data_IF_460833756993
#
_entry.id   IF_460833756993
#
_cell.length_a   1.000
_cell.length_b   1.000
_cell.length_c   1.000
_cell.angle_alpha   90.00
_cell.angle_beta   90.00
_cell.angle_gamma   90.00
#
_symmetry.space_group_name_H-M   'P 1'
#
loop_
_entity.id
_entity.type
_entity.pdbx_description
1 polymer ?
#
# COMPACT_ATOMS: atom_id res chain seq x y z
N UNK A 1 -39.73 45.27 18.89
CA UNK A 1 -38.07 44.59 18.66
C UNK A 1 -37.64 43.52 19.91
N UNK A 2 -37.42 42.51 19.83
CA UNK A 2 -35.84 41.82 18.94
C UNK A 2 -36.09 40.39 19.25
N UNK A 3 -36.94 40.04 18.08
CA UNK A 3 -36.44 38.22 17.88
C UNK A 3 -35.59 37.58 17.02
N UNK A 4 -34.10 38.20 17.08
CA UNK A 4 -33.19 37.87 15.46
C UNK A 4 -31.94 37.76 16.46
N UNK A 5 -31.37 37.26 17.49
CA UNK A 5 -30.48 37.03 17.67
C UNK A 5 -30.41 35.51 17.98
N UNK A 6 -29.41 35.04 17.35
CA UNK A 6 -28.60 33.69 17.25
C UNK A 6 -28.98 32.93 16.09
N UNK A 7 -28.42 33.20 14.51
CA UNK A 7 -28.40 32.48 13.77
C UNK A 7 -26.69 32.46 13.42
N UNK A 8 -26.17 31.93 13.58
CA UNK A 8 -24.58 31.75 13.47
C UNK A 8 -24.76 31.42 12.29
N UNK A 9 -24.08 32.17 10.67
CA UNK A 9 -24.01 31.27 9.15
C UNK A 9 -23.06 30.05 9.79
N UNK A 10 -23.57 29.65 8.80
CA UNK A 10 -23.12 28.27 8.67
C UNK A 10 -21.30 27.80 8.59
N UNK A 11 -21.27 27.14 9.44
CA UNK A 11 -19.52 26.44 9.53
C UNK A 11 -19.29 26.01 8.35
N UNK A 12 -18.33 25.77 7.49
CA UNK A 12 -18.08 25.18 6.29
C UNK A 12 -17.76 23.57 7.02
N UNK A 13 -18.17 22.67 6.73
CA UNK A 13 -17.50 21.38 7.09
C UNK A 13 -15.73 21.30 7.29
N UNK A 14 -15.71 21.04 8.25
CA UNK A 14 -13.85 20.82 8.80
C UNK A 14 -13.40 20.08 7.67
N UNK A 15 -12.28 20.06 6.83
CA UNK A 15 -11.79 19.08 5.66
C UNK A 15 -11.76 17.64 7.24
N UNK A 16 -12.41 16.90 6.90
CA UNK A 16 -11.98 15.76 7.39
C UNK A 16 -10.84 15.14 7.66
N UNK A 17 -10.16 15.10 9.17
CA UNK A 17 -9.02 14.56 9.57
C UNK A 17 -8.48 13.49 8.83
N UNK A 18 -7.54 13.08 8.24
CA UNK A 18 -6.83 12.20 7.36
C UNK A 18 -7.31 11.14 8.08
N UNK A 19 -7.94 9.84 7.82
CA UNK A 19 -8.38 8.48 8.14
C UNK A 19 -7.39 8.20 8.24
N UNK A 20 -6.51 7.62 9.07
CA UNK A 20 -5.36 6.85 9.62
C UNK A 20 -5.07 6.04 8.15
N UNK A 21 -3.71 6.48 7.59
CA UNK A 21 -3.24 5.71 6.49
C UNK A 21 -3.21 4.20 6.32
N UNK A 22 -2.78 4.40 7.88
CA UNK A 22 -2.13 2.85 8.11
C UNK A 22 -2.43 2.40 9.29
N UNK A 23 -3.07 1.10 9.54
CA UNK A 23 -3.60 0.35 10.79
C UNK A 23 -2.79 -0.84 11.10
N UNK A 24 -1.74 -0.90 12.21
CA UNK A 24 -1.15 -1.90 12.83
C UNK A 24 -1.58 -3.21 12.72
N UNK A 25 -0.90 -4.63 12.79
CA UNK A 25 -1.81 -5.73 12.92
C UNK A 25 -0.93 -6.14 13.94
N UNK A 26 -0.84 -7.83 14.65
CA UNK A 26 -0.59 -8.31 15.46
C UNK A 26 0.42 -8.84 14.48
N UNK A 27 1.83 -9.51 15.22
CA UNK A 27 2.53 -10.00 14.40
C UNK A 27 2.39 -11.17 14.01
N UNK A 28 2.15 -11.63 12.58
CA UNK A 28 1.90 -13.45 11.69
C UNK A 28 3.13 -14.37 11.48
N UNK A 29 3.07 -15.18 11.67
CA UNK A 29 4.16 -16.36 11.20
C UNK A 29 3.47 -16.88 9.58
N UNK A 30 4.45 -16.32 8.61
CA UNK A 30 4.35 -16.58 7.27
C UNK A 30 5.44 -17.09 6.18
N UNK A 31 4.94 -17.75 5.61
CA UNK A 31 6.01 -18.60 4.80
C UNK A 31 6.61 -17.85 3.60
N UNK A 32 7.83 -17.20 3.94
CA UNK A 32 8.83 -16.50 3.10
C UNK A 32 9.44 -16.52 1.82
N UNK A 33 8.37 -16.57 0.35
CA UNK A 33 8.93 -16.99 -0.85
C UNK A 33 11.17 -17.09 -0.97
N UNK A 34 11.11 -15.74 -0.42
CA UNK A 34 12.97 -15.05 -0.45
C UNK A 34 13.55 -16.10 0.19
N UNK A 35 13.25 -16.39 1.93
CA UNK A 35 14.36 -17.06 2.85
C UNK A 35 14.02 -18.75 2.48
N UNK A 36 13.01 -18.73 1.64
CA UNK A 36 12.21 -20.79 1.76
C UNK A 36 12.26 -21.01 2.90
N UNK A 37 11.59 -19.99 4.19
CA UNK A 37 11.21 -20.71 5.69
C UNK A 37 9.80 -20.36 5.91
N UNK A 38 9.26 -20.32 6.89
CA UNK A 38 8.46 -19.81 7.43
C UNK A 38 9.04 -18.90 8.79
N UNK A 39 8.78 -17.91 8.58
CA UNK A 39 9.22 -16.77 9.38
C UNK A 39 8.01 -15.53 10.03
N UNK A 40 8.91 -15.33 11.11
CA UNK A 40 7.65 -14.04 12.04
C UNK A 40 7.45 -12.71 11.03
N UNK A 41 6.89 -12.19 11.35
CA UNK A 41 6.64 -10.65 10.23
C UNK A 41 6.44 -9.75 11.59
N UNK A 42 7.12 -8.84 12.09
CA UNK A 42 6.65 -8.40 13.22
C UNK A 42 5.99 -6.74 12.87
N UNK A 43 6.02 -6.63 11.75
CA UNK A 43 5.79 -5.31 11.47
C UNK A 43 4.34 -5.67 10.71
N UNK A 44 3.83 -5.71 10.72
CA UNK A 44 2.54 -6.16 9.72
C UNK A 44 1.38 -4.90 9.73
N UNK A 45 0.77 -4.12 8.79
CA UNK A 45 -0.60 -3.10 9.12
C UNK A 45 -1.19 -3.86 7.82
N UNK A 46 -2.31 -2.76 7.95
CA UNK A 46 -3.85 -2.90 6.84
C UNK A 46 -3.36 -1.15 6.10
N UNK A 47 -3.75 -1.32 5.19
CA UNK A 47 -3.91 0.17 4.37
C UNK A 47 -5.44 0.45 4.36
N UNK A 48 -5.54 1.81 5.29
CA UNK A 48 -6.82 2.16 5.23
C UNK A 48 -7.63 3.11 3.95
N UNK A 49 -6.63 4.06 3.30
CA UNK A 49 -7.19 4.60 2.17
C UNK A 49 -6.30 4.59 0.83
N UNK A 50 -6.80 4.94 -0.37
CA UNK A 50 -5.80 4.96 -1.44
C UNK A 50 -4.25 5.62 -1.44
N UNK A 51 -2.99 5.12 -1.83
CA UNK A 51 -1.86 5.92 -2.14
C UNK A 51 -1.60 7.36 -2.58
N UNK A 52 -1.78 7.85 -2.19
CA UNK A 52 -2.07 9.57 -2.74
C UNK A 52 -0.05 10.45 -2.80
N UNK A 53 0.63 9.65 -2.52
CA UNK A 53 1.84 9.86 -2.89
C UNK A 53 2.82 8.65 -2.71
N UNK A 54 3.53 8.22 -3.64
CA UNK A 54 3.89 7.56 -3.87
C UNK A 54 5.47 7.36 -3.01
N UNK A 55 5.59 6.01 -2.05
CA UNK A 55 6.68 5.75 -0.91
C UNK A 55 8.07 6.02 -1.74
N UNK A 56 8.36 5.45 -2.82
CA UNK A 56 9.83 5.41 -3.63
C UNK A 56 9.92 6.48 -3.97
N UNK A 57 9.57 7.09 -4.96
CA UNK A 57 9.55 8.28 -5.30
C UNK A 57 9.21 9.37 -5.31
N UNK A 58 8.48 9.80 -4.48
CA UNK A 58 7.76 10.91 -3.61
C UNK A 58 6.76 11.45 -4.96
N UNK A 59 6.22 10.56 -5.82
CA UNK A 59 5.50 11.50 -7.04
C UNK A 59 4.09 11.82 -5.76
N UNK A 60 3.39 12.81 -6.05
CA UNK A 60 2.05 12.93 -5.43
C UNK A 60 0.83 12.57 -6.75
N UNK A 61 -0.08 12.26 -6.09
CA UNK A 61 -1.19 11.40 -7.48
C UNK A 61 -2.05 12.29 -7.31
N UNK A 62 -2.25 13.62 -8.91
CA UNK A 62 -3.73 14.06 -8.53
C UNK A 62 -4.79 13.44 -8.46
N UNK A 63 -5.10 11.91 -9.25
CA UNK A 63 -6.42 11.09 -8.76
C UNK A 63 -5.41 10.05 -9.19
N UNK A 64 -5.48 9.27 -7.32
CA UNK A 64 -5.08 8.14 -6.63
C UNK A 64 -6.08 7.19 -7.31
N UNK A 65 -7.69 7.50 -7.76
CA UNK A 65 -8.56 6.43 -8.04
C UNK A 65 -8.18 5.62 -9.64
N UNK A 66 -7.94 6.39 -10.33
CA UNK A 66 -7.48 5.70 -11.74
C UNK A 66 -6.37 4.91 -11.95
N UNK A 67 -5.26 5.02 -10.92
CA UNK A 67 -4.19 4.10 -10.36
C UNK A 67 -4.38 2.49 -10.12
N UNK A 68 -6.00 2.45 -9.45
CA UNK A 68 -6.42 1.66 -8.82
C UNK A 68 -7.60 1.00 -9.67
N UNK A 69 -7.57 1.38 -11.14
CA UNK A 69 -8.46 0.71 -11.82
C UNK A 69 -7.75 -0.30 -12.86
N UNK A 70 -6.53 -0.56 -12.51
CA UNK A 70 -5.33 -1.22 -13.26
C UNK A 70 -5.07 -2.45 -12.09
N UNK A 71 -4.90 -3.32 -12.93
CA UNK A 71 -4.54 -4.65 -12.63
C UNK A 71 -3.22 -4.06 -11.88
N UNK A 72 -3.06 -4.72 -10.44
CA UNK A 72 -1.42 -3.73 -9.93
C UNK A 72 -1.47 -2.42 -10.08
N UNK A 73 -2.20 -1.82 -9.45
CA UNK A 73 -1.88 0.00 -9.38
C UNK A 73 -0.50 0.08 -8.86
N UNK A 74 0.44 0.92 -9.70
CA UNK A 74 1.95 1.06 -9.99
C UNK A 74 2.07 2.62 -9.86
N UNK A 75 3.15 3.34 -9.22
CA UNK A 75 3.68 4.64 -9.63
C UNK A 75 3.67 4.96 -11.25
N UNK A 76 3.12 5.82 -11.71
CA UNK A 76 3.59 5.72 -13.45
C UNK A 76 5.52 6.51 -13.56
N UNK A 77 5.60 6.99 -12.55
CA UNK A 77 6.81 7.35 -12.70
C UNK A 77 8.16 6.26 -12.22
N UNK A 78 8.09 5.78 -11.18
CA UNK A 78 9.10 4.44 -10.10
C UNK A 78 8.14 3.17 -10.85
N UNK A 79 7.26 3.02 -10.99
CA UNK A 79 6.54 1.77 -11.24
C UNK A 79 6.23 0.62 -10.05
N UNK A 80 6.93 1.57 -8.98
CA UNK A 80 6.39 0.92 -7.89
C UNK A 80 4.99 0.65 -7.38
N UNK A 81 4.56 -0.45 -7.27
CA UNK A 81 3.69 -1.28 -6.11
C UNK A 81 2.59 -0.37 -5.69
N UNK A 82 1.94 0.14 -5.65
CA UNK A 82 0.96 0.95 -4.71
C UNK A 82 0.24 -0.36 -3.71
N UNK A 83 -0.02 -0.06 -2.56
CA UNK A 83 -0.60 -1.06 -1.19
C UNK A 83 -1.79 -0.90 -1.66
N UNK A 84 -2.85 -1.80 -1.84
CA UNK A 84 -4.46 -1.53 -2.02
C UNK A 84 -4.84 -1.72 -0.20
N UNK A 85 -6.12 -0.99 -0.86
CA UNK A 85 -6.28 -0.96 0.99
C UNK A 85 -7.31 -2.03 1.35
N UNK A 86 -7.44 -2.01 2.43
CA UNK A 86 -8.06 -2.77 3.13
C UNK A 86 -6.72 -4.40 2.69
N UNK A 87 -5.93 -4.72 2.24
CA UNK A 87 -4.91 -5.56 2.37
C UNK A 87 -4.31 -5.65 3.24
N UNK A 88 -3.56 -6.86 3.82
CA UNK A 88 -2.32 -6.59 5.18
C UNK A 88 -1.10 -7.03 4.52
N UNK A 89 -0.37 -5.78 5.01
CA UNK A 89 1.16 -6.44 4.52
C UNK A 89 1.66 -6.48 5.54
N UNK A 90 3.14 -6.81 4.94
CA UNK A 90 4.07 -7.10 6.39
C UNK A 90 5.81 -7.43 5.62
N UNK A 91 6.31 -6.98 6.56
CA UNK A 91 8.13 -7.07 6.65
C UNK A 91 8.49 -8.34 6.99
N UNK A 92 9.13 -9.38 5.98
CA UNK A 92 10.04 -10.47 6.37
C UNK A 92 11.46 -9.99 7.75
N UNK A 93 10.99 -10.37 9.00
CA UNK A 93 11.96 -10.15 9.90
C UNK A 93 13.48 -10.70 9.41
N UNK A 94 13.83 -11.56 8.90
CA UNK A 94 14.61 -12.51 8.33
C UNK A 94 15.27 -11.37 7.04
N UNK A 95 14.68 -11.31 5.90
CA UNK A 95 15.13 -10.76 4.61
C UNK A 95 15.17 -9.30 4.55
N UNK A 96 13.97 -8.46 5.21
CA UNK A 96 13.33 -7.26 4.86
C UNK A 96 12.37 -7.34 3.96
N UNK A 97 12.25 -8.28 3.25
CA UNK A 97 11.54 -8.42 2.06
C UNK A 97 9.79 -7.97 2.34
N UNK A 98 8.99 -7.37 1.63
CA UNK A 98 7.57 -6.93 2.12
C UNK A 98 6.78 -7.66 1.33
N UNK A 99 5.56 -8.42 1.51
CA UNK A 99 5.00 -9.31 1.17
C UNK A 99 3.54 -8.69 1.53
N UNK A 100 2.61 -9.20 0.51
CA UNK A 100 1.08 -8.90 0.88
C UNK A 100 0.55 -10.38 1.04
N UNK A 101 0.16 -10.15 2.23
CA UNK A 101 -0.29 -10.89 3.40
C UNK A 101 -2.30 -11.56 3.08
N UNK A 102 -2.63 -12.34 2.22
CA UNK A 102 -3.89 -12.35 2.41
C UNK A 102 -4.41 -13.67 3.01
N UNK A 103 -5.32 -13.71 3.81
CA UNK A 103 -5.73 -14.85 4.84
C UNK A 103 -6.04 -16.43 4.05
N UNK A 104 -5.73 -17.02 4.03
CA UNK A 104 -6.00 -18.43 3.67
C UNK A 104 -5.37 -18.57 2.32
N UNK A 105 -4.38 -18.04 1.67
CA UNK A 105 -3.28 -18.14 0.44
C UNK A 105 -2.17 -17.83 1.15
N UNK A 106 -1.21 -18.06 -0.06
CA UNK A 106 0.04 -17.83 0.13
C UNK A 106 0.42 -16.56 -0.01
N UNK A 107 1.69 -15.78 0.85
CA UNK A 107 1.91 -14.67 0.32
C UNK A 107 2.43 -14.12 -0.92
N UNK A 108 1.90 -12.92 -1.57
CA UNK A 108 2.31 -12.44 -2.49
C UNK A 108 3.83 -11.92 -2.11
N UNK A 109 4.66 -12.16 -2.72
CA UNK A 109 6.15 -10.77 -2.59
C UNK A 109 6.06 -9.64 -3.26
N UNK A 110 5.87 -8.37 -2.78
CA UNK A 110 5.84 -7.17 -3.57
C UNK A 110 7.21 -6.98 -3.93
N UNK A 111 7.44 -7.03 -4.90
CA UNK A 111 8.88 -6.46 -5.10
C UNK A 111 9.15 -4.93 -4.84
N UNK A 112 10.24 -4.60 -4.43
CA UNK A 112 10.59 -3.25 -4.33
C UNK A 112 11.29 -2.74 -5.57
N UNK A 113 11.16 -1.47 -5.65
CA UNK A 113 12.21 -0.63 -6.92
C UNK A 113 13.31 -1.36 -6.93
N UNK A 114 14.01 -1.66 -6.16
CA UNK A 114 15.50 -2.35 -6.32
C UNK A 114 15.32 -3.77 -7.26
N UNK A 115 14.44 -4.47 -6.81
CA UNK A 115 14.68 -6.16 -7.48
C UNK A 115 13.89 -6.03 -8.75
N UNK A 116 13.08 -4.66 -9.22
CA UNK A 116 12.10 -4.41 -10.07
C UNK A 116 13.51 -4.34 -11.22
N UNK A 117 14.37 -2.91 -11.04
CA UNK A 117 15.25 -2.73 -11.49
C UNK A 117 16.26 -3.80 -11.79
N UNK A 118 16.36 -4.72 -11.14
CA UNK A 118 17.29 -5.74 -11.20
C UNK A 118 16.41 -6.82 -12.20
N UNK A 119 15.33 -7.09 -11.74
CA UNK A 119 14.68 -8.10 -12.58
C UNK A 119 14.86 -7.45 -14.50
N UNK A 120 14.36 -6.31 -14.60
CA UNK A 120 14.44 -5.44 -15.76
C UNK A 120 15.89 -5.80 -16.53
N UNK A 121 16.98 -5.76 -16.11
CA UNK A 121 18.23 -6.12 -16.85
C UNK A 121 18.16 -7.63 -16.90
N UNK A 122 17.66 -8.37 -16.66
CA UNK A 122 17.63 -9.60 -17.06
C UNK A 122 16.32 -10.07 -18.00
N UNK A 123 15.61 -9.05 -18.61
CA UNK A 123 14.36 -9.08 -19.28
C UNK A 123 13.63 -10.23 -18.89
N UNK A 124 12.28 -10.13 -19.24
CA UNK A 124 11.51 -10.61 -19.12
C UNK A 124 11.44 -12.47 -19.75
N UNK A 125 11.86 -13.28 -18.89
CA UNK A 125 11.30 -14.75 -19.61
C UNK A 125 9.83 -15.06 -19.98
N UNK A 126 10.09 -14.41 -21.39
CA UNK A 126 9.06 -14.93 -22.71
C UNK A 126 8.95 -17.01 -22.49
N UNK A 127 8.03 -16.95 -21.72
CA UNK A 127 7.59 -18.68 -22.46
C UNK A 127 6.73 -18.45 -23.13
N UNK A 128 7.42 -18.90 -24.43
CA UNK A 128 6.73 -19.26 -25.77
C UNK A 128 5.69 -20.50 -25.74
N UNK A 129 4.33 -19.92 -25.65
CA UNK A 129 3.10 -20.73 -25.50
C UNK A 129 3.02 -21.06 -26.79
#
# INVERSE_FOLDING_TARGET
MSWLKNLKPGGKPEPEKPQQETYPLVARQVWCAVCNAYTTFTRVWRRAALVRKCSCCGMVFEDPELLYKHFQPACPHCREPLEQPNFDYGFCDRCGSKFELMEGAKPGLLPNKRQRDEMDKHGKSWSYS
#
